data_IF_893807705891
#
_entry.id   IF_893807705891
#
_cell.length_a   1.000
_cell.length_b   1.000
_cell.length_c   1.000
_cell.angle_alpha   90.00
_cell.angle_beta   90.00
_cell.angle_gamma   90.00
#
_symmetry.space_group_name_H-M   'P 1'
#
loop_
_entity.id
_entity.type
_entity.pdbx_description
1 polymer ?
#
# COMPACT_ATOMS: atom_id res chain seq x y z
N UNK A 1 22.51 9.16 -20.08
CA UNK A 1 23.78 8.59 -19.05
C UNK A 1 22.69 7.59 -18.60
N UNK A 2 22.61 6.59 -19.01
CA UNK A 2 21.90 5.15 -17.66
C UNK A 2 22.91 5.09 -17.12
N UNK A 3 22.48 5.18 -15.31
CA UNK A 3 23.18 4.53 -14.11
C UNK A 3 23.02 3.36 -14.51
N UNK A 4 23.83 2.77 -14.86
CA UNK A 4 23.95 1.23 -14.38
C UNK A 4 24.52 1.14 -12.95
N UNK A 5 23.24 0.32 -12.40
CA UNK A 5 23.40 -0.02 -10.69
C UNK A 5 23.95 -1.37 -10.94
N UNK A 6 25.43 -1.62 -10.70
CA UNK A 6 26.39 -2.42 -10.91
C UNK A 6 25.86 -3.90 -10.04
N UNK A 7 24.84 -4.05 -9.31
CA UNK A 7 23.89 -5.22 -9.00
C UNK A 7 22.28 -5.82 -9.39
N UNK A 8 22.04 -5.23 -10.66
CA UNK A 8 21.14 -5.64 -11.16
C UNK A 8 20.93 -6.50 -12.79
N UNK A 9 20.74 -7.58 -12.34
CA UNK A 9 20.76 -8.29 -13.72
C UNK A 9 20.13 -7.87 -14.78
N UNK A 10 19.89 -8.20 -15.97
CA UNK A 10 20.14 -7.02 -16.90
C UNK A 10 17.92 -7.75 -17.24
N UNK A 11 18.11 -8.92 -17.11
CA UNK A 11 16.52 -9.25 -17.01
C UNK A 11 15.72 -8.42 -16.37
N UNK A 12 15.97 -8.51 -14.25
CA UNK A 12 15.48 -7.37 -13.47
C UNK A 12 15.51 -5.84 -13.69
N UNK A 13 16.26 -5.57 -14.62
CA UNK A 13 16.14 -4.15 -15.30
C UNK A 13 15.28 -4.00 -16.23
N UNK A 14 15.11 -5.01 -17.19
CA UNK A 14 14.05 -4.97 -18.48
C UNK A 14 13.28 -4.84 -17.93
N UNK A 15 12.57 -5.60 -16.42
CA UNK A 15 11.01 -5.66 -16.13
C UNK A 15 10.88 -4.63 -15.14
N UNK A 16 12.27 -4.01 -14.79
CA UNK A 16 11.54 -2.65 -14.42
C UNK A 16 11.63 -1.90 -14.64
N UNK A 17 12.06 -1.41 -16.69
CA UNK A 17 11.61 -0.61 -17.43
C UNK A 17 10.30 -0.83 -17.84
N UNK A 18 9.84 -1.91 -18.04
CA UNK A 18 8.62 -2.41 -18.64
C UNK A 18 7.85 -1.89 -17.59
N UNK A 19 7.77 -2.05 -16.17
CA UNK A 19 6.87 -1.59 -14.88
C UNK A 19 6.96 -0.32 -14.99
N UNK A 20 7.99 0.75 -15.13
CA UNK A 20 8.17 2.12 -15.64
C UNK A 20 7.33 2.48 -16.73
N UNK A 21 7.28 2.04 -17.86
CA UNK A 21 6.40 2.30 -18.77
C UNK A 21 5.05 2.23 -18.81
N UNK A 22 4.72 1.24 -18.03
CA UNK A 22 3.19 1.21 -17.83
C UNK A 22 2.92 2.33 -16.24
N UNK A 23 3.69 3.15 -15.69
CA UNK A 23 3.38 3.72 -14.42
C UNK A 23 3.63 3.00 -13.29
N UNK A 24 3.61 1.50 -13.03
CA UNK A 24 3.27 1.37 -11.77
C UNK A 24 3.67 1.91 -10.86
N UNK A 25 3.20 1.90 -9.68
CA UNK A 25 3.73 2.12 -8.27
C UNK A 25 5.07 1.44 -7.85
N UNK A 26 5.66 1.99 -6.97
CA UNK A 26 6.70 1.80 -6.26
C UNK A 26 6.33 0.32 -5.67
N UNK A 27 5.45 0.25 -4.66
CA UNK A 27 4.61 -0.91 -4.25
C UNK A 27 4.12 -2.00 -4.89
N UNK A 28 4.06 -1.58 -6.00
CA UNK A 28 3.36 -2.79 -7.25
C UNK A 28 4.84 -3.55 -7.68
N UNK A 29 5.93 -2.49 -7.94
CA UNK A 29 7.24 -3.08 -8.34
C UNK A 29 7.41 -3.83 -7.59
N UNK A 30 7.94 -3.54 -6.49
CA UNK A 30 8.33 -4.27 -5.37
C UNK A 30 8.14 -5.79 -5.13
N UNK A 31 6.37 -5.90 -5.33
CA UNK A 31 6.01 -7.11 -5.35
C UNK A 31 6.05 -7.76 -6.37
N UNK A 32 6.09 -7.52 -7.62
CA UNK A 32 6.11 -7.84 -8.36
C UNK A 32 7.89 -8.44 -8.40
N UNK A 33 8.51 -7.88 -8.39
CA UNK A 33 10.02 -8.56 -8.44
C UNK A 33 10.11 -9.15 -7.06
N UNK A 34 9.67 -9.36 -6.13
CA UNK A 34 9.64 -10.36 -5.05
C UNK A 34 9.31 -11.40 -5.51
N UNK A 35 7.81 -11.79 -6.29
CA UNK A 35 7.02 -12.62 -6.96
C UNK A 35 8.53 -13.68 -7.79
N UNK A 36 8.78 -12.85 -8.62
CA UNK A 36 9.48 -13.41 -9.69
C UNK A 36 11.08 -13.90 -8.97
N UNK A 37 11.57 -13.44 -7.54
CA UNK A 37 12.84 -13.90 -6.97
C UNK A 37 12.45 -15.06 -6.18
N UNK A 38 11.29 -15.15 -5.66
CA UNK A 38 11.10 -16.14 -5.35
C UNK A 38 10.77 -17.14 -6.12
N UNK A 39 10.24 -16.98 -7.36
CA UNK A 39 10.05 -18.48 -8.22
C UNK A 39 11.38 -18.83 -8.87
N UNK A 40 12.44 -17.70 -8.90
CA UNK A 40 13.86 -18.24 -9.62
C UNK A 40 14.30 -18.99 -8.35
N UNK A 41 14.18 -18.16 -7.15
CA UNK A 41 14.63 -19.75 -6.14
C UNK A 41 14.23 -20.71 -5.94
N UNK A 42 12.66 -20.88 -6.37
CA UNK A 42 12.01 -22.36 -6.41
C UNK A 42 12.66 -22.93 -7.81
N UNK A 43 12.80 -22.10 -9.02
CA UNK A 43 13.79 -23.23 -9.75
C UNK A 43 15.27 -23.05 -9.42
N UNK A 44 15.99 -22.91 -8.51
CA UNK A 44 17.27 -22.72 -8.66
C UNK A 44 17.76 -22.40 -9.73
N UNK A 45 17.33 -21.79 -11.21
CA UNK A 45 17.69 -21.28 -12.08
C UNK A 45 17.04 -19.80 -12.59
N UNK A 46 17.90 -19.21 -13.50
CA UNK A 46 17.32 -17.95 -14.63
C UNK A 46 15.79 -18.48 -14.98
N UNK A 47 14.87 -17.18 -14.57
CA UNK A 47 13.15 -17.76 -14.53
C UNK A 47 12.97 -17.43 -15.80
N UNK A 48 14.20 -17.19 -17.17
CA UNK A 48 13.51 -17.53 -18.39
C UNK A 48 13.76 -18.43 -18.75
N UNK A 49 14.54 -19.33 -18.02
CA UNK A 49 14.20 -20.83 -18.06
C UNK A 49 13.55 -21.77 -18.14
N UNK A 50 12.35 -21.35 -17.70
CA UNK A 50 10.90 -21.83 -16.96
C UNK A 50 10.13 -22.08 -18.05
N UNK A 51 9.81 -24.00 -17.88
CA UNK A 51 9.27 -24.43 -19.09
C UNK A 51 7.46 -24.18 -17.78
N UNK A 52 6.34 -24.57 -18.73
CA UNK A 52 5.13 -24.72 -18.70
C UNK A 52 5.02 -25.97 -17.69
N UNK A 53 5.71 -26.63 -16.95
CA UNK A 53 5.64 -27.59 -15.75
C UNK A 53 6.37 -27.13 -14.73
N UNK A 54 7.44 -25.93 -15.03
CA UNK A 54 8.15 -25.67 -14.00
C UNK A 54 6.81 -24.28 -13.08
N UNK A 55 5.71 -23.83 -14.18
CA UNK A 55 4.85 -22.82 -13.32
C UNK A 55 4.21 -23.67 -13.14
N UNK A 56 3.71 -24.83 -13.70
CA UNK A 56 2.34 -25.48 -12.78
C UNK A 56 2.76 -26.33 -11.51
N UNK A 57 4.45 -26.26 -11.43
CA UNK A 57 4.82 -27.23 -10.23
C UNK A 57 4.96 -25.84 -8.88
N UNK A 58 5.35 -24.45 -9.67
CA UNK A 58 5.87 -23.79 -8.77
C UNK A 58 4.02 -23.23 -8.27
N UNK A 59 2.84 -23.08 -8.50
CA UNK A 59 1.88 -23.10 -8.57
C UNK A 59 1.52 -24.04 -7.05
N UNK A 60 1.88 -25.50 -7.85
CA UNK A 60 1.72 -26.57 -6.61
C UNK A 60 2.55 -26.24 -5.48
N UNK A 61 3.64 -25.90 -5.47
CA UNK A 61 4.47 -25.62 -4.36
C UNK A 61 3.70 -24.46 -3.61
N UNK A 62 3.35 -23.01 -4.01
CA UNK A 62 2.23 -22.51 -3.01
C UNK A 62 1.51 -23.27 -2.27
N UNK A 63 0.21 -23.93 -3.23
CA UNK A 63 -0.28 -24.76 -2.57
C UNK A 63 -0.03 -25.10 -1.21
N UNK A 64 0.70 -26.50 -1.53
CA UNK A 64 1.59 -27.16 -0.31
C UNK A 64 1.81 -26.14 0.98
N UNK A 65 2.17 -24.85 0.60
CA UNK A 65 2.99 -24.16 1.82
C UNK A 65 1.66 -23.14 2.06
N UNK A 66 1.02 -23.28 1.79
CA UNK A 66 -0.36 -23.00 2.55
C UNK A 66 -0.18 -21.30 2.31
N UNK A 67 -0.06 -20.80 1.13
CA UNK A 67 -0.32 -19.37 0.23
C UNK A 67 -1.84 -19.43 0.50
N UNK A 68 -1.87 -18.25 1.07
CA UNK A 68 -3.45 -17.56 0.81
C UNK A 68 -3.87 -17.22 -0.45
N UNK A 69 -5.18 -17.42 -0.89
CA UNK A 69 -5.56 -17.34 -2.46
C UNK A 69 -5.40 -16.10 -2.84
N UNK A 70 -5.37 -15.42 -2.32
CA UNK A 70 -4.52 -13.82 -2.32
C UNK A 70 -3.17 -13.25 -2.89
N UNK A 71 -2.69 -14.22 -2.08
CA UNK A 71 -1.18 -14.08 -2.54
C UNK A 71 -0.62 -14.85 -3.88
N UNK A 72 -1.06 -15.99 -3.68
CA UNK A 72 -0.89 -16.74 -4.95
C UNK A 72 -1.50 -15.98 -6.24
N UNK A 73 -2.56 -15.18 -6.08
CA UNK A 73 -3.29 -14.64 -7.20
C UNK A 73 -2.46 -13.79 -7.74
N UNK A 74 -1.61 -12.94 -5.98
CA UNK A 74 -0.30 -11.57 -6.71
C UNK A 74 0.85 -12.13 -7.84
N UNK A 75 1.09 -13.77 -7.10
CA UNK A 75 2.37 -13.98 -7.65
C UNK A 75 1.72 -14.33 -8.89
N UNK A 76 0.84 -14.89 -8.96
CA UNK A 76 0.41 -15.75 -10.58
C UNK A 76 0.14 -13.99 -11.74
N UNK A 77 -0.50 -13.44 -10.75
CA UNK A 77 -0.43 -11.57 -11.56
C UNK A 77 1.10 -10.91 -12.14
N UNK A 78 1.71 -11.28 -10.95
CA UNK A 78 3.42 -10.49 -11.39
C UNK A 78 4.26 -12.14 -12.18
N UNK A 79 4.16 -13.18 -12.45
CA UNK A 79 4.70 -13.77 -13.18
C UNK A 79 3.95 -13.81 -15.00
N UNK A 80 2.23 -13.49 -14.83
CA UNK A 80 1.86 -13.29 -15.75
C UNK A 80 2.73 -12.02 -16.86
N UNK A 81 2.60 -10.84 -15.73
CA UNK A 81 3.47 -10.22 -16.30
C UNK A 81 4.78 -10.64 -16.69
N UNK A 82 5.51 -10.88 -16.33
CA UNK A 82 7.00 -11.16 -16.26
C UNK A 82 6.92 -12.03 -17.44
N UNK A 83 6.24 -13.03 -18.63
CA UNK A 83 6.41 -14.33 -19.23
C UNK A 83 5.62 -13.52 -20.24
N UNK A 84 4.53 -12.54 -20.31
CA UNK A 84 3.86 -12.32 -21.20
C UNK A 84 4.63 -10.93 -22.09
N UNK A 85 4.93 -9.53 -20.88
CA UNK A 85 5.10 -8.63 -21.01
C UNK A 85 6.80 -8.33 -21.47
N UNK A 86 7.82 -8.76 -19.85
CA UNK A 86 9.34 -9.08 -20.33
C UNK A 86 9.32 -9.93 -20.88
N UNK A 87 9.13 -11.17 -21.48
CA UNK A 87 10.09 -12.34 -22.23
C UNK A 87 8.45 -11.91 -23.30
N UNK A 88 7.83 -12.07 -23.77
CA UNK A 88 6.74 -12.06 -24.70
C UNK A 88 6.74 -13.40 -24.86
N UNK A 89 6.48 -14.06 -23.74
CA UNK A 89 6.01 -15.91 -23.53
C UNK A 89 4.72 -16.14 -23.09
N UNK A 90 3.43 -15.89 -23.32
CA UNK A 90 2.08 -15.89 -22.85
C UNK A 90 2.07 -17.09 -22.98
N UNK A 91 2.35 -18.49 -23.44
CA UNK A 91 2.14 -20.14 -23.70
C UNK A 91 2.56 -20.07 -22.46
N UNK A 92 3.98 -20.21 -21.74
CA UNK A 92 4.17 -20.54 -20.19
C UNK A 92 2.58 -20.41 -19.15
N UNK A 93 2.22 -19.30 -19.64
CA UNK A 93 1.01 -19.73 -18.37
C UNK A 93 -0.18 -20.49 -18.35
N UNK A 94 0.01 -20.88 -19.67
CA UNK A 94 -1.57 -21.58 -19.81
C UNK A 94 -1.97 -23.19 -19.29
N UNK A 95 -0.78 -23.16 -18.13
CA UNK A 95 -1.69 -24.32 -17.36
C UNK A 95 -1.41 -23.65 -15.68
N UNK A 96 -1.37 -22.06 -15.81
CA UNK A 96 -1.23 -21.76 -14.36
C UNK A 96 -2.90 -21.55 -13.91
N UNK A 97 -3.58 -21.13 -12.69
CA UNK A 97 -5.32 -20.91 -13.53
C UNK A 97 -5.06 -20.12 -11.60
N UNK A 98 -5.88 -19.05 -11.70
CA UNK A 98 -6.38 -17.90 -10.40
C UNK A 98 -7.13 -19.30 -9.57
N UNK A 99 -6.12 -18.60 -8.39
CA UNK A 99 -7.76 -19.22 -7.21
C UNK A 99 -9.24 -18.53 -6.94
N UNK A 100 -10.24 -18.62 -7.10
CA UNK A 100 -11.23 -18.24 -6.26
C UNK A 100 -11.32 -17.53 -4.79
N UNK A 101 -11.13 -15.82 -4.23
CA UNK A 101 -11.00 -15.97 -3.43
C UNK A 101 -12.74 -15.67 -3.23
N UNK A 102 -12.83 -16.13 -2.10
CA UNK A 102 -14.26 -15.82 -1.14
C UNK A 102 -14.17 -14.15 -0.79
N UNK A 103 -14.68 -13.41 -0.91
CA UNK A 103 -15.28 -12.40 -0.55
C UNK A 103 -15.99 -12.37 0.80
N UNK A 104 -15.36 -12.41 2.24
CA UNK A 104 -15.83 -12.53 3.61
C UNK A 104 -16.73 -10.91 3.62
N UNK A 105 -17.61 -11.46 3.78
CA UNK A 105 -18.16 -9.95 4.06
C UNK A 105 -17.73 -8.99 5.53
N UNK A 106 -17.27 -7.83 5.17
CA UNK A 106 -17.05 -7.55 6.55
C UNK A 106 -17.85 -7.36 7.49
N UNK A 107 -17.86 -7.47 8.47
CA UNK A 107 -17.83 -7.69 10.27
C UNK A 107 -18.09 -6.55 10.21
N UNK A 108 -18.92 -5.71 10.77
CA UNK A 108 -19.63 -4.35 10.71
C UNK A 108 -19.61 -4.30 12.55
N UNK A 109 -18.37 -3.30 12.75
CA UNK A 109 -18.34 -3.49 14.27
C UNK A 109 -19.74 -2.56 14.94
N UNK A 110 -20.15 -2.92 15.84
CA UNK A 110 -21.11 -2.17 16.93
C UNK A 110 -20.20 -0.55 16.96
N UNK A 111 -21.23 0.19 17.36
CA UNK A 111 -20.94 2.03 18.07
C UNK A 111 -19.96 1.40 19.57
N UNK A 112 -20.45 0.66 20.10
CA UNK A 112 -19.74 0.33 21.23
C UNK A 112 -18.19 -0.63 21.51
N UNK A 113 -18.34 -1.41 20.36
CA UNK A 113 -17.11 -2.06 20.23
C UNK A 113 -15.96 -1.74 19.72
N UNK A 114 -16.44 -0.39 18.40
CA UNK A 114 -15.50 0.86 18.13
C UNK A 114 -15.07 1.76 19.45
N UNK A 115 -15.67 2.05 19.86
CA UNK A 115 -15.71 2.89 21.36
C UNK A 115 -14.13 1.86 22.40
N UNK A 116 -14.41 0.76 23.00
CA UNK A 116 -13.86 0.13 23.39
C UNK A 116 -12.20 -0.30 22.55
N UNK A 117 -12.38 -0.35 20.92
CA UNK A 117 -12.03 -0.50 20.35
C UNK A 117 -10.35 0.62 20.25
N UNK A 118 -11.12 2.00 19.84
CA UNK A 118 -10.26 3.27 20.38
C UNK A 118 -9.83 3.45 21.60
N UNK A 119 -10.63 2.91 22.67
CA UNK A 119 -9.94 3.44 24.28
C UNK A 119 -8.69 2.68 24.41
N UNK A 120 -8.93 1.24 23.51
CA UNK A 120 -7.84 0.33 23.90
C UNK A 120 -6.08 0.44 23.47
N UNK A 121 -6.93 1.39 22.71
CA UNK A 121 -5.29 1.92 21.93
C UNK A 121 -4.27 3.08 22.89
N UNK A 122 -3.34 2.17 23.29
CA UNK A 122 -2.18 2.63 24.43
C UNK A 122 -1.56 4.57 24.20
N UNK A 123 -1.93 4.77 23.08
CA UNK A 123 -1.39 6.59 22.94
C UNK A 123 -2.60 7.06 22.26
N UNK A 124 -2.36 8.41 22.52
CA UNK A 124 -3.36 9.74 22.44
C UNK A 124 -3.09 9.75 20.30
N UNK A 125 -2.07 9.47 19.88
CA UNK A 125 -1.93 8.83 18.34
C UNK A 125 -2.60 8.31 17.75
N UNK A 126 -2.71 6.69 18.07
CA UNK A 126 -3.40 5.50 17.34
C UNK A 126 -5.24 5.96 17.80
N UNK A 127 -5.13 6.36 19.07
CA UNK A 127 -6.92 7.08 19.10
C UNK A 127 -7.77 7.48 18.56
N UNK A 128 -6.40 8.78 18.14
CA UNK A 128 -7.15 9.58 17.14
C UNK A 128 -7.21 9.21 15.73
N UNK A 129 -6.31 8.66 15.38
CA UNK A 129 -5.79 8.03 13.95
C UNK A 129 -7.07 7.15 13.58
N UNK A 130 -7.27 6.09 14.67
CA UNK A 130 -8.47 5.44 14.70
C UNK A 130 -9.83 5.84 14.31
N UNK A 131 -10.19 7.22 15.63
CA UNK A 131 -11.06 7.87 15.46
C UNK A 131 -11.44 8.72 14.12
N UNK A 132 -10.34 8.95 13.31
CA UNK A 132 -10.39 9.69 11.93
C UNK A 132 -10.97 8.96 10.85
N UNK A 133 -10.00 7.23 10.85
CA UNK A 133 -10.44 6.31 10.09
C UNK A 133 -11.49 6.10 10.21
N UNK A 134 -12.59 5.83 11.55
CA UNK A 134 -13.65 5.62 11.45
C UNK A 134 -14.95 6.34 10.97
N UNK A 135 -14.62 7.57 11.69
CA UNK A 135 -15.44 8.93 12.17
C UNK A 135 -15.60 9.03 9.94
N UNK A 136 -14.38 9.79 9.72
CA UNK A 136 -14.30 10.29 7.96
C UNK A 136 -14.24 8.94 7.18
N UNK A 137 -14.32 7.78 7.46
CA UNK A 137 -14.07 6.93 6.21
C UNK A 137 -12.97 6.24 5.68
N UNK A 138 -11.86 7.35 5.91
CA UNK A 138 -10.00 7.23 5.61
C UNK A 138 -10.02 5.81 5.28
N UNK A 139 -9.01 5.60 5.05
CA UNK A 139 -8.33 4.39 4.94
C UNK A 139 -6.40 4.92 5.39
N UNK A 140 -5.70 3.57 6.13
CA UNK A 140 -5.14 3.60 6.70
C UNK A 140 -4.13 4.61 6.03
N UNK A 141 -3.62 4.56 4.89
CA UNK A 141 -2.69 5.08 4.25
C UNK A 141 -3.36 6.57 4.11
N UNK A 142 -4.57 7.41 4.06
CA UNK A 142 -5.22 8.09 3.79
C UNK A 142 -4.67 8.84 5.26
N UNK A 143 -4.95 8.13 6.32
CA UNK A 143 -5.01 9.04 7.60
C UNK A 143 -3.57 9.07 7.71
N UNK A 144 -2.42 8.62 7.67
CA UNK A 144 -1.25 8.22 7.46
C UNK A 144 -0.72 9.87 7.13
N UNK A 145 -1.19 9.82 5.94
CA UNK A 145 -0.99 10.98 4.81
C UNK A 145 -2.04 12.76 4.97
N UNK A 146 -2.84 12.20 5.62
CA UNK A 146 -3.24 13.76 5.68
C UNK A 146 -2.28 14.95 6.71
N UNK A 147 -2.52 16.06 6.29
CA UNK A 147 -1.90 17.12 6.57
C UNK A 147 -2.88 18.35 7.20
N UNK A 148 -2.00 18.98 7.87
CA UNK A 148 -3.04 20.30 9.07
C UNK A 148 -3.84 21.16 7.84
N UNK A 149 -3.23 21.16 6.67
CA UNK A 149 -3.68 22.01 5.71
C UNK A 149 -4.73 21.33 5.12
N UNK A 150 -4.95 20.23 5.19
CA UNK A 150 -6.42 19.31 4.75
C UNK A 150 -7.63 19.74 5.30
N UNK A 151 -7.55 20.11 6.31
CA UNK A 151 -8.33 20.33 7.68
C UNK A 151 -9.05 21.39 7.52
N UNK A 152 -10.51 21.43 7.05
CA UNK A 152 -11.17 22.89 6.57
C UNK A 152 -12.44 22.88 7.57
N UNK A 153 -12.03 23.50 8.51
CA UNK A 153 -13.06 23.32 10.01
C UNK A 153 -13.80 24.49 9.72
N UNK A 154 -13.88 25.20 8.62
CA UNK A 154 -14.97 26.53 8.65
C UNK A 154 -16.37 25.48 7.52
N UNK A 155 -15.50 24.75 6.92
CA UNK A 155 -16.56 23.80 5.90
C UNK A 155 -16.91 22.95 6.20
N UNK A 156 -16.10 22.32 7.92
CA UNK A 156 -15.98 20.78 8.40
C UNK A 156 -16.01 19.88 7.11
N UNK A 157 -14.53 19.77 6.70
CA UNK A 157 -14.53 18.81 5.82
C UNK A 157 -12.90 18.62 5.54
N UNK A 158 -12.44 16.84 5.30
CA UNK A 158 -10.89 16.85 5.01
C UNK A 158 -10.67 16.81 3.66
N UNK A 159 -9.95 17.58 3.28
CA UNK A 159 -9.06 16.95 1.80
C UNK A 159 -8.60 15.48 1.56
N UNK A 160 -8.85 14.68 0.98
CA UNK A 160 -7.75 13.54 0.74
C UNK A 160 -7.20 13.69 -0.87
N UNK A 161 -5.74 13.97 -0.29
CA UNK A 161 -5.48 14.12 -1.74
C UNK A 161 -5.26 12.58 -1.80
N UNK A 162 -4.89 11.98 -3.40
CA UNK A 162 -4.14 10.83 -4.11
C UNK A 162 -5.33 9.67 -3.29
N UNK A 163 -6.88 9.55 -3.47
CA UNK A 163 -7.56 8.68 -2.89
C UNK A 163 -7.03 7.08 -4.02
N UNK A 164 -7.49 6.18 -4.17
CA UNK A 164 -7.66 5.25 -5.37
C UNK A 164 -8.03 5.72 -6.48
N UNK A 165 -7.01 5.58 -7.85
CA UNK A 165 -6.63 5.99 -8.45
C UNK A 165 -6.39 7.43 -9.04
N UNK A 166 -6.17 8.38 -7.90
CA UNK A 166 -5.45 9.42 -8.37
C UNK A 166 -6.25 10.50 -7.93
N UNK A 167 -7.51 10.00 -7.27
CA UNK A 167 -8.87 11.41 -7.05
C UNK A 167 -8.74 11.62 -5.52
N UNK A 168 -8.42 13.33 -5.75
CA UNK A 168 -9.08 13.66 -4.69
C UNK A 168 -10.36 14.01 -4.21
N UNK A 169 -10.97 14.15 -3.19
CA UNK A 169 -12.18 13.58 -2.22
C UNK A 169 -12.55 14.41 -1.20
N UNK A 170 -13.97 14.81 -1.01
CA UNK A 170 -13.57 15.51 0.58
C UNK A 170 -14.37 14.69 1.13
N UNK A 171 -14.17 13.95 2.38
CA UNK A 171 -14.53 13.64 3.92
C UNK A 171 -15.08 14.40 4.92
N UNK A 172 -16.45 13.73 5.28
CA UNK A 172 -17.26 14.86 6.50
C UNK A 172 -16.31 14.74 7.72
N UNK A 173 -16.15 15.78 8.07
CA UNK A 173 -14.91 16.16 9.81
C UNK A 173 -16.72 16.58 10.75
N UNK A 174 -17.03 15.64 11.19
CA UNK A 174 -18.03 15.60 12.87
C UNK A 174 -16.99 16.65 13.55
N UNK A 175 -17.51 17.81 14.39
CA UNK A 175 -17.48 18.88 15.56
C UNK A 175 -16.79 17.71 16.87
N UNK A 176 -16.99 16.72 16.99
CA UNK A 176 -16.12 15.75 17.52
C UNK A 176 -14.90 15.11 17.72
N UNK A 177 -14.62 14.81 16.10
CA UNK A 177 -13.39 14.87 15.33
C UNK A 177 -12.59 16.20 15.43
N UNK A 178 -13.28 17.32 15.31
CA UNK A 178 -12.41 18.31 14.87
C UNK A 178 -12.01 18.56 16.53
N UNK A 179 -12.44 18.25 17.13
CA UNK A 179 -12.09 18.65 18.77
C UNK A 179 -10.71 17.45 19.21
N UNK A 180 -11.14 16.04 19.03
CA UNK A 180 -9.84 15.38 18.72
C UNK A 180 -8.83 15.60 18.37
N UNK A 181 -8.72 15.97 17.50
CA UNK A 181 -7.74 16.17 16.01
C UNK A 181 -6.68 17.33 16.91
N UNK A 182 -7.88 18.60 17.17
CA UNK A 182 -7.01 19.87 17.79
C UNK A 182 -6.38 19.40 19.08
N UNK A 183 -7.14 18.29 19.64
CA UNK A 183 -6.07 17.68 21.16
C UNK A 183 -4.95 17.51 20.68
N UNK A 184 -5.00 16.52 20.01
CA UNK A 184 -3.49 15.81 19.44
C UNK A 184 -2.52 16.47 18.85
N UNK A 185 -3.25 17.96 18.14
CA UNK A 185 -2.03 18.95 17.68
C UNK A 185 -1.66 19.76 18.64
N UNK A 186 -2.33 19.98 19.73
CA UNK A 186 -1.42 20.48 21.05
C UNK A 186 -0.65 19.98 21.36
N UNK A 187 -0.34 18.27 21.44
CA UNK A 187 0.09 17.46 22.09
C UNK A 187 1.42 17.42 21.38
N UNK A 188 0.86 17.36 20.06
CA UNK A 188 2.07 16.71 18.82
C UNK A 188 3.06 18.17 18.74
N UNK A 189 2.54 19.51 19.03
CA UNK A 189 3.12 20.68 18.77
C UNK A 189 4.07 20.58 19.70
N UNK A 190 3.81 20.75 21.31
CA UNK A 190 4.27 20.51 22.31
C UNK A 190 5.78 19.79 22.17
N UNK A 191 5.27 17.97 21.99
CA UNK A 191 6.73 17.22 21.83
C UNK A 191 7.57 17.63 20.74
N UNK A 192 7.11 18.35 19.70
CA UNK A 192 7.95 18.84 18.45
C UNK A 192 8.94 20.02 18.94
N UNK A 193 8.66 21.08 19.81
CA UNK A 193 9.08 22.09 20.44
C UNK A 193 9.80 21.70 21.43
N UNK A 194 9.64 20.60 22.29
CA UNK A 194 10.73 20.37 23.02
C UNK A 194 11.73 18.99 22.05
N UNK A 195 12.15 19.25 20.95
CA UNK A 195 12.81 18.65 20.24
C UNK A 195 12.85 16.98 20.44
N UNK A 196 11.29 16.06 20.76
CA UNK A 196 11.00 14.88 21.30
C UNK A 196 10.70 14.02 20.18
N UNK A 197 10.51 14.09 19.08
CA UNK A 197 9.32 13.40 18.35
C UNK A 197 9.79 13.21 16.67
N UNK A 198 10.63 12.21 16.57
CA UNK A 198 10.84 11.72 14.92
C UNK A 198 9.67 11.56 14.29
N UNK A 199 9.58 12.07 13.11
CA UNK A 199 9.03 12.65 11.96
C UNK A 199 7.69 11.08 11.49
N UNK A 200 6.67 11.74 11.34
CA UNK A 200 5.69 10.63 10.18
C UNK A 200 4.90 11.53 9.80
N UNK A 201 4.55 12.52 10.33
CA UNK A 201 3.69 13.77 9.56
C UNK A 201 4.29 15.17 9.52
N UNK A 202 5.11 15.20 8.42
CA UNK A 202 5.43 16.84 8.39
C UNK A 202 5.05 16.94 6.93
N UNK A 203 4.24 18.44 7.14
CA UNK A 203 3.83 18.59 6.06
C UNK A 203 4.83 19.59 4.71
N UNK A 204 5.07 19.30 3.65
CA UNK A 204 6.54 20.68 3.44
C UNK A 204 6.10 22.09 3.43
N UNK A 205 6.85 22.41 4.08
CA UNK A 205 6.85 24.00 3.91
C UNK A 205 7.03 24.35 2.80
N UNK A 206 5.48 24.82 2.12
CA UNK A 206 5.41 26.38 1.49
C UNK A 206 5.49 27.54 1.90
N UNK A 207 6.11 28.00 2.43
CA UNK A 207 5.82 29.50 3.06
C UNK A 207 5.24 30.25 1.78
N UNK A 208 4.39 30.46 1.70
CA UNK A 208 3.49 31.67 1.43
C UNK A 208 4.22 33.24 2.37
N UNK A 209 4.88 33.93 1.89
CA UNK A 209 4.93 34.95 2.54
C UNK A 209 3.58 36.35 1.76
N UNK A 210 2.63 36.20 2.85
CA UNK A 210 1.57 37.48 2.58
C UNK A 210 2.30 39.19 3.45
N UNK A 211 3.32 39.54 3.31
CA UNK A 211 2.96 40.81 3.65
C UNK A 211 2.76 42.03 2.26
#
# INVERSE_FOLDING_TARGET
MTFSDPGVSPLRRRMIDDMRMRKFAPKTQSTYLRAVREFARFLGRSPDTATVEDLRGYQLHLVDHGTSPVSLNAAISALKFFFEVTLGQPQLMARMQPVRVPRKLPVILSPDEVRRLIAAAGNLKHQTALSVAYGAGLRVSEVVALKVSDIDSQRMTLRIEQGKGRKDRYAMLSPVLLERLRLWWRVARACWMAGGCFPGWIPSTHSARDS
#
